data_IF_519301021400
#
_entry.id   IF_519301021400
#
_cell.length_a   1.000
_cell.length_b   1.000
_cell.length_c   1.000
_cell.angle_alpha   90.00
_cell.angle_beta   90.00
_cell.angle_gamma   90.00
#
_symmetry.space_group_name_H-M   'P 1'
#
loop_
_entity.id
_entity.type
_entity.pdbx_description
1 polymer ?
#
# COMPACT_ATOMS: atom_id res chain seq x y z
N UNK A 1 -0.17 52.18 42.42
CA UNK A 1 -0.97 50.81 41.78
C UNK A 1 -1.41 51.64 40.34
N UNK A 2 -1.69 52.74 40.70
CA UNK A 2 -2.43 53.65 39.41
C UNK A 2 -2.34 53.84 38.15
N UNK A 3 -0.44 53.76 37.50
CA UNK A 3 -0.05 54.36 36.39
C UNK A 3 -0.42 53.07 35.10
N UNK A 4 -0.82 52.17 35.88
CA UNK A 4 -1.12 50.51 34.89
C UNK A 4 -2.38 50.67 34.23
N UNK A 5 -3.35 51.20 34.87
CA UNK A 5 -4.79 51.10 34.58
C UNK A 5 -4.81 52.21 33.54
N UNK A 6 -4.32 53.44 34.00
CA UNK A 6 -4.31 54.80 32.81
C UNK A 6 -4.21 54.03 31.66
N UNK A 7 -2.80 53.84 31.11
CA UNK A 7 -2.15 53.22 30.12
C UNK A 7 -3.25 52.05 29.27
N UNK A 8 -3.57 51.66 30.15
CA UNK A 8 -4.64 50.20 29.12
C UNK A 8 -5.99 50.83 29.38
N UNK A 9 -6.34 51.86 30.14
CA UNK A 9 -7.35 52.77 29.56
C UNK A 9 -7.30 53.44 28.21
N UNK A 10 -5.92 54.44 28.11
CA UNK A 10 -5.82 54.64 26.91
C UNK A 10 -5.66 54.06 25.53
N UNK A 11 -4.81 52.93 25.62
CA UNK A 11 -4.39 51.95 24.93
C UNK A 11 -6.26 51.10 23.89
N UNK A 12 -7.05 50.87 25.24
CA UNK A 12 -8.70 50.44 24.62
C UNK A 12 -9.45 51.52 24.08
N UNK A 13 -9.14 52.71 24.59
CA UNK A 13 -9.92 54.35 23.61
C UNK A 13 -9.12 54.32 22.10
N UNK A 14 -8.05 54.36 21.92
CA UNK A 14 -7.11 54.29 20.53
C UNK A 14 -7.40 52.96 20.10
N UNK A 15 -7.85 52.02 20.36
CA UNK A 15 -8.25 50.68 19.33
C UNK A 15 -9.71 50.81 18.75
N UNK A 16 -10.64 51.83 19.81
CA UNK A 16 -11.88 51.71 19.17
C UNK A 16 -12.36 53.04 18.84
N UNK A 17 -10.84 54.13 18.78
CA UNK A 17 -11.50 55.38 18.18
C UNK A 17 -10.60 54.49 16.26
N UNK A 18 -9.89 53.86 16.17
CA UNK A 18 -9.32 53.31 14.96
C UNK A 18 -9.67 52.01 14.71
N UNK A 19 -11.09 51.65 15.49
CA UNK A 19 -11.11 49.90 14.80
C UNK A 19 -11.00 49.16 13.33
N UNK A 20 -11.20 50.11 12.50
CA UNK A 20 -11.04 49.33 11.12
C UNK A 20 -9.13 48.83 10.74
N UNK A 21 -8.25 49.92 11.17
CA UNK A 21 -6.90 50.00 11.15
C UNK A 21 -6.63 48.46 12.14
N UNK A 22 -6.98 48.25 13.17
CA UNK A 22 -6.78 47.76 14.62
C UNK A 22 -7.44 46.23 13.66
N UNK A 23 -8.61 46.10 13.13
CA UNK A 23 -9.14 44.82 12.45
C UNK A 23 -8.06 44.28 11.69
N UNK A 24 -7.60 45.42 10.58
CA UNK A 24 -7.09 44.69 9.63
C UNK A 24 -5.53 44.29 9.96
N UNK A 25 -4.47 45.07 11.24
CA UNK A 25 -3.86 44.85 11.63
C UNK A 25 -4.06 42.71 12.14
N UNK A 26 -4.92 42.72 12.92
CA UNK A 26 -6.06 41.61 13.44
C UNK A 26 -5.85 40.35 12.09
N UNK A 27 -6.50 40.78 11.49
CA UNK A 27 -6.53 40.04 9.81
C UNK A 27 -5.16 39.39 9.48
N UNK A 28 -4.24 40.64 8.95
CA UNK A 28 -3.06 40.50 8.88
C UNK A 28 -2.16 39.54 9.20
N UNK A 29 -1.62 39.35 10.86
CA UNK A 29 -1.52 38.69 11.83
C UNK A 29 -1.85 37.30 11.68
N UNK A 30 -3.54 37.26 11.74
CA UNK A 30 -3.85 36.22 11.83
C UNK A 30 -3.80 35.64 10.48
N UNK A 31 -4.04 35.97 9.50
CA UNK A 31 -3.90 35.21 8.12
C UNK A 31 -2.12 34.70 7.81
N UNK A 32 -1.10 35.44 8.63
CA UNK A 32 0.15 34.82 8.42
C UNK A 32 0.16 33.96 9.53
N UNK A 33 0.02 33.75 10.89
CA UNK A 33 -0.42 33.08 12.13
C UNK A 33 -0.97 31.82 11.81
N UNK A 34 -2.00 32.09 10.69
CA UNK A 34 -2.80 30.59 10.01
C UNK A 34 -1.83 29.96 8.84
N UNK A 35 -1.65 30.84 8.45
CA UNK A 35 -0.65 29.96 7.02
C UNK A 35 0.97 29.21 7.73
N UNK A 36 1.74 29.83 8.11
CA UNK A 36 2.62 29.30 9.41
C UNK A 36 1.69 28.20 9.96
N UNK A 37 1.14 28.25 10.92
CA UNK A 37 0.62 27.10 11.66
C UNK A 37 0.09 25.52 11.14
N UNK A 38 -0.61 25.83 9.81
CA UNK A 38 -1.21 25.31 8.94
C UNK A 38 0.05 24.48 8.01
N UNK A 39 1.04 25.37 7.42
CA UNK A 39 2.19 24.35 7.28
C UNK A 39 2.64 23.73 8.15
N UNK A 40 3.27 24.38 9.03
CA UNK A 40 3.63 23.49 10.27
C UNK A 40 3.04 21.83 10.53
N UNK A 41 1.50 22.01 11.02
CA UNK A 41 0.81 20.73 11.21
C UNK A 41 0.37 19.72 9.98
N UNK A 42 0.66 20.37 8.82
CA UNK A 42 0.07 19.35 7.56
C UNK A 42 1.20 18.04 7.54
N UNK A 43 2.58 18.66 7.82
CA UNK A 43 3.36 16.89 8.12
C UNK A 43 3.38 16.49 9.26
N UNK A 44 3.12 16.74 10.15
CA UNK A 44 2.68 15.84 11.66
C UNK A 44 1.44 15.18 11.15
N UNK A 45 0.10 15.87 10.58
CA UNK A 45 -0.81 14.92 10.40
C UNK A 45 -1.12 14.38 9.26
N UNK A 46 -0.36 14.42 8.21
CA UNK A 46 -0.18 13.17 6.96
C UNK A 46 0.52 12.19 7.55
N UNK A 47 1.43 12.19 8.62
CA UNK A 47 2.00 10.78 9.15
C UNK A 47 1.17 10.34 9.84
N UNK A 48 0.58 10.88 10.66
CA UNK A 48 -0.65 10.20 11.97
C UNK A 48 -1.18 9.71 11.05
N UNK A 49 -2.18 9.95 10.14
CA UNK A 49 -3.05 9.34 9.55
C UNK A 49 -2.66 8.00 8.65
N UNK A 50 -1.28 8.48 8.02
CA UNK A 50 -0.64 7.06 7.86
C UNK A 50 -0.05 6.28 8.54
N UNK A 51 -0.14 6.55 9.34
CA UNK A 51 0.17 5.46 10.55
C UNK A 51 -0.63 4.96 11.15
N UNK A 52 -1.89 5.55 10.81
CA UNK A 52 -2.89 4.86 11.71
C UNK A 52 -3.46 4.02 10.35
N UNK A 53 -3.53 4.19 9.10
CA UNK A 53 -4.10 3.67 8.47
C UNK A 53 -2.64 2.68 8.01
N UNK A 54 -1.94 2.59 8.23
CA UNK A 54 -0.94 1.34 8.13
C UNK A 54 -1.38 0.42 9.47
N UNK A 55 -1.75 0.76 10.45
CA UNK A 55 -1.62 0.08 11.45
C UNK A 55 -3.00 -0.54 11.39
N UNK A 56 -4.12 -0.21 10.88
CA UNK A 56 -4.90 -0.51 10.92
C UNK A 56 -5.47 -1.28 9.76
N UNK A 57 -4.58 -1.76 8.87
CA UNK A 57 -4.36 -2.46 7.91
C UNK A 57 -3.26 -3.65 7.92
N UNK A 58 -2.39 -3.64 9.05
CA UNK A 58 -1.37 -4.41 9.31
C UNK A 58 -0.56 -4.18 7.94
N UNK A 59 0.22 -3.37 7.86
CA UNK A 59 0.94 -3.03 6.76
C UNK A 59 1.97 -3.98 7.06
N UNK A 60 2.81 -5.00 6.11
CA UNK A 60 4.30 -5.81 5.96
C UNK A 60 5.20 -4.72 5.87
N UNK A 61 6.26 -4.80 7.08
CA UNK A 61 7.43 -4.47 6.71
C UNK A 61 8.32 -4.44 5.16
N UNK A 62 8.10 -5.74 5.24
CA UNK A 62 8.99 -5.68 3.69
C UNK A 62 7.98 -7.08 3.00
N UNK A 63 7.96 -6.64 1.82
CA UNK A 63 7.09 -7.81 0.90
C UNK A 63 8.35 -8.56 -0.30
N UNK A 64 8.87 -9.74 0.27
CA UNK A 64 9.09 -10.57 -0.44
C UNK A 64 8.74 -11.25 -2.05
N UNK A 65 9.42 -11.27 -3.47
CA UNK A 65 9.36 -11.78 -4.29
C UNK A 65 10.19 -11.94 -4.85
N UNK A 66 9.68 -13.35 -6.02
CA UNK A 66 10.88 -14.33 -6.83
C UNK A 66 10.08 -14.50 -8.37
N UNK A 67 11.56 -13.96 -8.93
CA UNK A 67 11.13 -14.57 -10.64
C UNK A 67 10.30 -15.92 -10.65
N UNK A 68 10.67 -16.79 -9.67
CA UNK A 68 10.48 -18.46 -9.75
C UNK A 68 9.50 -18.74 -8.93
N UNK A 69 8.97 -17.84 -8.23
CA UNK A 69 8.14 -17.99 -7.35
C UNK A 69 8.88 -18.47 -5.71
N UNK A 70 7.96 -18.88 -5.18
CA UNK A 70 8.35 -18.82 -3.38
C UNK A 70 7.68 -20.30 -2.87
N UNK A 71 8.23 -21.39 -3.34
CA UNK A 71 8.07 -22.45 -2.59
C UNK A 71 8.24 -23.08 -1.82
N UNK A 72 8.15 -24.41 -1.30
CA UNK A 72 8.34 -25.06 0.51
C UNK A 72 9.41 -24.38 1.13
N UNK A 73 10.67 -24.56 0.50
CA UNK A 73 11.81 -24.19 0.99
C UNK A 73 11.93 -23.01 1.90
N UNK A 74 11.65 -22.14 0.75
CA UNK A 74 11.47 -20.32 0.70
C UNK A 74 10.69 -19.81 1.86
N UNK A 75 9.18 -20.44 1.55
CA UNK A 75 8.43 -20.12 3.00
C UNK A 75 9.10 -21.12 4.06
N UNK A 76 9.68 -21.98 4.46
CA UNK A 76 10.34 -22.20 6.00
C UNK A 76 11.63 -21.77 6.04
N UNK A 77 12.14 -21.09 5.09
CA UNK A 77 13.15 -20.22 5.46
C UNK A 77 12.78 -18.71 5.98
N UNK A 78 11.78 -18.40 4.93
CA UNK A 78 11.04 -17.12 5.92
C UNK A 78 10.14 -17.38 7.31
N UNK A 79 9.77 -18.34 7.76
CA UNK A 79 9.37 -18.41 8.49
C UNK A 79 10.23 -18.85 9.57
N UNK A 80 11.19 -19.74 9.78
CA UNK A 80 11.56 -19.97 10.63
C UNK A 80 13.06 -18.57 11.16
N UNK A 81 12.57 -18.05 9.88
CA UNK A 81 13.95 -16.72 10.66
C UNK A 81 13.59 -15.82 11.59
N UNK A 82 15.00 -16.22 12.69
CA UNK A 82 14.02 -15.37 14.10
C UNK A 82 13.77 -14.35 14.43
N UNK A 83 13.98 -13.02 13.58
CA UNK A 83 13.82 -11.97 13.32
C UNK A 83 12.10 -11.44 13.02
N UNK A 84 11.78 -13.10 12.10
CA UNK A 84 10.47 -12.83 11.74
C UNK A 84 8.95 -12.98 12.93
N UNK A 85 7.90 -12.06 12.83
CA UNK A 85 6.94 -11.78 13.53
C UNK A 85 5.61 -12.84 12.98
N UNK A 86 5.60 -12.83 11.92
CA UNK A 86 4.44 -13.15 10.65
C UNK A 86 4.87 -12.96 9.46
N UNK A 87 4.64 -14.01 8.51
CA UNK A 87 4.60 -13.72 7.35
C UNK A 87 3.30 -14.80 6.41
N UNK A 88 2.84 -14.18 5.64
CA UNK A 88 1.98 -14.51 4.72
C UNK A 88 2.35 -14.31 2.90
N UNK A 89 1.52 -15.38 2.72
CA UNK A 89 1.87 -15.86 1.54
C UNK A 89 0.89 -15.71 0.23
N UNK A 90 0.47 -14.94 -0.83
CA UNK A 90 -0.05 -14.72 -1.81
C UNK A 90 0.25 -15.08 -2.87
N UNK A 91 -0.69 -14.76 -4.08
CA UNK A 91 -0.58 -15.15 -5.63
C UNK A 91 -0.69 -13.39 -5.88
N UNK A 92 0.28 -13.35 -6.97
CA UNK A 92 0.15 -11.91 -7.95
C UNK A 92 0.86 -12.24 -9.66
N UNK A 93 -0.71 -11.82 -10.24
CA UNK A 93 -0.26 -12.22 -11.74
C UNK A 93 -0.69 -10.69 -12.78
N UNK A 94 0.46 -10.13 -13.60
CA UNK A 94 -0.02 -9.00 -14.41
C UNK A 94 -0.80 -9.61 -15.16
N UNK A 95 -2.23 -8.71 -15.59
CA UNK A 95 -2.95 -9.52 -16.45
C UNK A 95 -3.03 -8.03 -17.11
N UNK A 96 -3.36 -8.27 -18.96
CA UNK A 96 -4.04 -6.73 -19.78
C UNK A 96 -5.27 -7.26 -19.89
N UNK A 97 -6.42 -6.39 -19.73
CA UNK A 97 -7.32 -5.86 -19.99
C UNK A 97 -7.79 -5.98 -21.03
N UNK A 98 -9.10 -7.00 -21.61
CA UNK A 98 -9.16 -7.41 -23.48
C UNK A 98 -9.56 -6.02 -24.18
N UNK A 99 -10.74 -5.24 -23.42
CA UNK A 99 -11.14 -4.26 -23.90
C UNK A 99 -10.38 -2.64 -24.17
N UNK A 100 -9.47 -3.10 -23.40
CA UNK A 100 -9.05 -1.70 -23.50
C UNK A 100 -7.09 -2.05 -23.21
N UNK A 101 -6.02 -0.90 -23.25
CA UNK A 101 -4.93 -0.81 -22.68
C UNK A 101 -4.32 -1.14 -21.38
N UNK A 102 -5.26 -1.16 -20.52
CA UNK A 102 -4.97 -1.58 -18.88
C UNK A 102 -4.64 -2.79 -18.88
N UNK A 103 -3.60 -2.74 -17.97
CA UNK A 103 -2.58 -3.77 -17.25
C UNK A 103 -2.58 -3.76 -15.92
N UNK A 104 -3.65 -4.40 -15.26
CA UNK A 104 -3.76 -4.86 -14.01
C UNK A 104 -2.72 -5.80 -13.02
N UNK A 105 -2.36 -5.35 -11.92
CA UNK A 105 -1.71 -6.62 -10.71
C UNK A 105 -2.36 -7.11 -10.21
N UNK A 106 -3.28 -8.34 -10.92
CA UNK A 106 -4.01 -8.86 -9.99
C UNK A 106 -3.30 -9.68 -8.36
N UNK A 107 -3.75 -9.34 -7.43
CA UNK A 107 -3.27 -10.25 -6.09
C UNK A 107 -4.36 -11.19 -5.76
N UNK A 108 -3.82 -12.14 -4.72
CA UNK A 108 -4.72 -12.92 -3.63
C UNK A 108 -4.86 -12.03 -2.69
N UNK A 109 -6.55 -11.79 -2.06
CA UNK A 109 -7.00 -11.42 -1.13
C UNK A 109 -5.73 -11.33 0.27
N UNK A 110 -5.52 -10.41 1.25
CA UNK A 110 -5.14 -11.34 2.31
C UNK A 110 -5.63 -10.20 3.21
N UNK A 111 -5.76 -11.42 4.50
CA UNK A 111 -6.82 -10.71 5.55
C UNK A 111 -6.01 -10.72 6.89
N UNK A 112 -4.99 -10.56 6.93
CA UNK A 112 -4.16 -10.69 7.97
C UNK A 112 -2.70 -9.95 7.46
N UNK A 113 -1.88 -9.76 6.57
CA UNK A 113 -1.02 -8.47 6.34
C UNK A 113 -1.45 -7.89 5.30
N UNK A 114 -1.19 -6.43 5.49
CA UNK A 114 -1.33 -5.52 4.25
C UNK A 114 -2.79 -5.96 3.64
N UNK A 115 -3.76 -5.56 4.62
CA UNK A 115 -5.28 -5.79 3.94
C UNK A 115 -5.61 -4.53 3.45
N UNK A 116 -6.62 -4.60 2.89
CA UNK A 116 -7.53 -3.91 1.98
C UNK A 116 -8.19 -2.92 2.68
N UNK A 117 -8.73 -1.57 2.68
CA UNK A 117 -9.97 -1.24 2.62
C UNK A 117 -10.69 -1.02 1.74
N UNK A 118 -11.90 -1.59 1.99
CA UNK A 118 -13.29 -1.74 1.34
C UNK A 118 -13.78 -0.11 0.71
N UNK A 119 -13.79 0.34 -0.20
CA UNK A 119 -14.37 1.81 -0.25
C UNK A 119 -15.56 1.80 -1.32
N UNK A 120 -16.06 0.59 -1.88
CA UNK A 120 -17.45 0.83 -2.33
C UNK A 120 -17.92 -1.40 -2.73
N UNK A 121 -19.08 -1.46 -2.69
CA UNK A 121 -19.10 -3.00 -2.42
C UNK A 121 -18.96 -3.78 -1.62
N UNK A 122 -18.72 -5.09 -2.27
CA UNK A 122 -17.86 -6.40 -1.17
C UNK A 122 -15.98 -6.82 -1.75
N UNK A 123 -15.84 -7.21 -0.70
CA UNK A 123 -14.74 -8.29 -1.20
C UNK A 123 -15.01 -9.38 -1.92
N UNK A 124 -14.40 -9.98 -2.83
CA UNK A 124 -14.68 -10.79 -3.79
C UNK A 124 -14.47 -12.38 -2.82
N UNK A 125 -15.74 -12.86 -2.95
CA UNK A 125 -15.95 -14.28 -2.15
C UNK A 125 -15.78 -15.50 -3.37
N UNK A 126 -16.31 -15.64 -4.64
CA UNK A 126 -15.72 -16.86 -5.00
C UNK A 126 -14.29 -16.55 -6.34
N UNK A 127 -14.44 -17.24 -6.94
CA UNK A 127 -12.85 -17.64 -7.92
C UNK A 127 -13.79 -16.50 -9.28
N UNK A 128 -14.40 -16.49 -9.53
CA UNK A 128 -15.07 -15.27 -10.16
C UNK A 128 -15.16 -14.04 -9.97
N UNK A 129 -14.77 -13.96 -8.79
CA UNK A 129 -15.19 -12.37 -8.80
C UNK A 129 -13.84 -11.33 -8.54
N UNK A 130 -14.16 -9.99 -8.53
CA UNK A 130 -12.70 -9.43 -8.50
C UNK A 130 -13.33 -7.95 -7.95
N UNK A 131 -12.71 -7.51 -7.11
CA UNK A 131 -12.31 -5.93 -6.72
C UNK A 131 -11.11 -5.43 -7.43
N UNK A 132 -11.52 -4.23 -7.76
CA UNK A 132 -11.01 -3.03 -8.35
C UNK A 132 -10.46 -1.99 -7.60
N UNK A 133 -8.69 -1.33 -7.74
CA UNK A 133 -8.57 -0.45 -7.14
C UNK A 133 -9.24 0.82 -7.51
N UNK A 134 -9.57 1.67 -6.23
CA UNK A 134 -10.89 2.59 -6.00
C UNK A 134 -10.70 3.75 -6.97
N UNK A 135 -9.27 3.83 -7.16
CA UNK A 135 -9.13 5.02 -8.74
C UNK A 135 -9.54 4.62 -9.78
N UNK A 136 -10.09 3.21 -10.00
CA UNK A 136 -10.93 2.86 -11.45
C UNK A 136 -12.11 2.94 -11.43
N UNK A 137 -12.52 3.49 -10.58
CA UNK A 137 -13.78 3.49 -10.32
C UNK A 137 -14.92 4.74 -10.96
N UNK A 138 -13.98 4.83 -12.04
CA UNK A 138 -14.42 5.94 -12.97
C UNK A 138 -14.46 5.28 -14.40
N UNK A 139 -13.71 4.63 -13.80
CA UNK A 139 -13.55 3.40 -15.44
C UNK A 139 -14.81 2.31 -15.97
N UNK A 140 -14.74 1.88 -14.32
CA UNK A 140 -15.42 0.54 -14.47
C UNK A 140 -16.55 0.89 -13.64
N UNK A 141 -17.29 -0.26 -13.54
CA UNK A 141 -18.48 -0.41 -12.73
C UNK A 141 -19.00 -1.99 -12.37
N UNK A 142 -19.36 -1.84 -10.67
CA UNK A 142 -20.01 -3.03 -9.80
C UNK A 142 -20.85 -4.01 -10.86
N UNK A 143 -20.79 -4.86 -11.36
CA UNK A 143 -21.76 -5.69 -11.73
C UNK A 143 -21.06 -6.06 -13.17
N UNK A 144 -20.30 -5.11 -13.41
CA UNK A 144 -19.67 -5.41 -15.09
C UNK A 144 -18.62 -6.81 -14.86
N UNK A 145 -18.31 -7.46 -16.32
CA UNK A 145 -17.29 -8.12 -16.29
C UNK A 145 -16.30 -8.11 -16.99
N UNK A 146 -15.03 -8.14 -16.31
CA UNK A 146 -13.65 -8.01 -17.11
C UNK A 146 -12.93 -8.86 -17.26
N UNK A 147 -12.33 -8.75 -18.50
CA UNK A 147 -11.81 -9.93 -19.17
C UNK A 147 -10.68 -9.79 -19.58
N UNK A 148 -9.26 -11.06 -19.15
CA UNK A 148 -8.03 -10.31 -19.33
C UNK A 148 -7.90 -11.47 -20.37
N UNK A 149 -6.50 -10.76 -21.42
CA UNK A 149 -5.78 -11.74 -22.64
C UNK A 149 -4.70 -12.46 -22.60
N UNK A 150 -3.94 -12.38 -21.40
CA UNK A 150 -3.20 -13.12 -20.92
C UNK A 150 -3.10 -13.33 -19.30
N UNK A 151 -4.01 -14.20 -18.95
CA UNK A 151 -4.74 -14.68 -17.85
C UNK A 151 -3.20 -14.90 -16.96
N UNK A 152 -2.50 -15.69 -17.69
CA UNK A 152 -1.07 -16.40 -16.45
C UNK A 152 -2.19 -17.06 -15.34
N UNK A 153 -1.21 -17.23 -14.45
CA UNK A 153 -1.76 -18.61 -13.42
C UNK A 153 -3.08 -17.85 -12.72
N UNK A 154 -4.01 -17.26 -13.46
CA UNK A 154 -5.43 -16.91 -13.01
C UNK A 154 -6.42 -17.93 -14.03
N UNK A 155 -7.40 -18.52 -13.20
CA UNK A 155 -7.78 -19.60 -13.63
C UNK A 155 -8.96 -19.51 -14.50
N UNK A 156 -9.77 -18.23 -14.27
CA UNK A 156 -10.57 -17.92 -15.14
C UNK A 156 -10.15 -16.43 -16.34
N UNK A 157 -10.59 -16.22 -17.18
CA UNK A 157 -10.25 -15.30 -17.99
C UNK A 157 -11.39 -14.13 -17.79
N UNK A 158 -12.18 -14.32 -17.10
CA UNK A 158 -13.54 -13.37 -17.04
C UNK A 158 -13.47 -13.15 -15.24
N UNK A 159 -14.19 -11.91 -15.28
CA UNK A 159 -13.89 -12.19 -13.78
C UNK A 159 -15.64 -11.25 -13.82
N UNK A 160 -16.60 -11.21 -12.80
CA UNK A 160 -17.61 -10.15 -11.92
C UNK A 160 -16.92 -8.71 -10.88
N UNK A 161 -17.12 -7.83 -11.22
CA UNK A 161 -16.31 -6.24 -11.02
C UNK A 161 -17.48 -6.57 -9.65
N UNK A 162 -17.23 -6.90 -8.25
CA UNK A 162 -17.98 -6.83 -7.02
C UNK A 162 -17.73 -5.67 -6.50
N UNK A 163 -16.60 -5.09 -6.35
CA UNK A 163 -16.25 -3.75 -5.28
C UNK A 163 -14.71 -3.10 -5.83
N UNK A 164 -14.50 -1.82 -5.30
CA UNK A 164 -13.69 -1.12 -4.93
C UNK A 164 -12.75 -0.98 -3.41
N UNK A 165 -11.50 -1.22 -3.81
CA UNK A 165 -10.65 -1.06 -2.88
C UNK A 165 -9.68 -0.27 -2.74
N UNK A 166 -8.97 -0.08 -1.48
CA UNK A 166 -7.52 0.71 -1.60
C UNK A 166 -7.08 -0.06 -0.90
N UNK A 167 -5.53 -0.12 -1.14
CA UNK A 167 -4.29 -0.73 -0.59
C UNK A 167 -3.60 -0.37 -0.06
N UNK A 168 -2.89 -0.92 1.33
CA UNK A 168 -2.17 -0.32 2.43
C UNK A 168 -0.56 0.03 1.59
N UNK A 169 -0.32 -0.84 1.00
CA UNK A 169 0.93 -0.69 -0.13
C UNK A 169 1.09 0.01 -1.08
N UNK A 170 0.15 0.43 -2.29
CA UNK A 170 0.24 2.01 -3.29
C UNK A 170 -0.79 2.98 -2.11
N UNK A 171 0.24 3.85 -1.82
CA UNK A 171 0.11 4.98 -1.38
C UNK A 171 0.05 6.32 -2.90
N UNK A 172 0.93 6.24 -3.47
CA UNK A 172 1.11 6.70 -4.87
C UNK A 172 -0.18 6.29 -5.94
N UNK A 173 -1.14 7.49 -6.47
CA UNK A 173 -2.17 7.22 -7.05
C UNK A 173 -1.93 7.43 -8.63
N UNK A 174 -0.82 7.05 -9.16
CA UNK A 174 -0.35 7.63 -10.50
C UNK A 174 0.31 6.26 -10.46
N UNK A 175 1.68 5.58 -10.18
CA UNK A 175 2.08 4.60 -10.14
C UNK A 175 2.37 3.12 -9.06
N UNK A 176 1.77 2.35 -10.09
CA UNK A 176 1.53 0.98 -9.32
C UNK A 176 2.60 -0.02 -9.57
N UNK A 177 3.86 0.82 -10.05
CA UNK A 177 4.99 -0.34 -10.87
C UNK A 177 5.32 -0.53 -11.96
N UNK A 178 5.77 -1.66 -12.24
CA UNK A 178 6.25 -1.70 -14.11
C UNK A 178 6.29 -3.61 -14.10
N UNK A 179 5.59 -3.19 -15.37
CA UNK A 179 5.58 -4.93 -15.60
C UNK A 179 6.10 -5.53 -17.01
N UNK A 180 6.30 -6.72 -17.55
CA UNK A 180 6.65 -6.46 -18.52
C UNK A 180 5.91 -7.10 -19.70
N UNK A 181 4.57 -6.76 -19.69
CA UNK A 181 3.08 -6.58 -20.52
C UNK A 181 2.87 -5.45 -20.76
N UNK A 182 2.63 -4.91 -22.34
CA UNK A 182 2.13 -3.57 -23.04
C UNK A 182 3.15 -2.74 -22.75
N UNK A 183 3.29 -1.53 -22.53
CA UNK A 183 3.72 -0.81 -22.63
C UNK A 183 4.71 -0.37 -21.28
N UNK A 184 4.88 -1.73 -20.23
CA UNK A 184 5.74 -1.25 -19.43
C UNK A 184 5.27 -0.81 -17.70
N UNK A 185 4.24 -0.71 -17.90
CA UNK A 185 3.30 0.14 -16.74
C UNK A 185 2.00 -0.71 -16.36
N UNK A 186 2.14 -0.53 -15.34
CA UNK A 186 0.74 -0.78 -14.82
C UNK A 186 -0.51 0.49 -14.36
N UNK A 187 -1.44 0.07 -14.80
CA UNK A 187 -2.67 1.14 -14.67
C UNK A 187 -3.19 0.75 -13.47
N UNK A 188 -3.36 -0.06 -12.84
CA UNK A 188 -3.92 -0.16 -11.33
C UNK A 188 -3.44 -1.85 -10.80
N UNK A 189 -4.55 -2.14 -9.54
CA UNK A 189 -3.90 -3.38 -9.03
C UNK A 189 -5.70 -3.74 -8.94
N UNK A 190 -5.57 -5.13 -8.86
CA UNK A 190 -7.26 -5.94 -8.22
C UNK A 190 -6.52 -6.96 -7.43
N UNK A 191 -8.09 -7.26 -6.76
CA UNK A 191 -7.93 -8.38 -5.75
C UNK A 191 -8.59 -9.24 -6.33
N UNK A 192 -8.76 -10.88 -6.02
CA UNK A 192 -9.43 -11.80 -5.90
C UNK A 192 -9.49 -12.72 -5.18
N UNK A 193 -9.80 -13.57 -4.73
CA UNK A 193 -9.55 -15.02 -4.03
C UNK A 193 -8.67 -15.38 -4.29
N UNK A 194 -7.78 -16.04 -3.10
CA UNK A 194 -6.77 -16.87 -3.09
C UNK A 194 -7.33 -18.20 -4.46
N UNK A 195 -8.38 -18.92 -4.37
CA UNK A 195 -8.69 -20.14 -5.08
C UNK A 195 -9.04 -19.84 -6.57
N UNK A 196 -8.66 -18.31 -7.27
CA UNK A 196 -8.75 -18.24 -8.49
C UNK A 196 -7.08 -18.20 -9.14
N UNK A 197 -6.41 -18.38 -8.71
CA UNK A 197 -4.54 -19.13 -8.88
C UNK A 197 -4.89 -20.41 -9.19
N UNK A 198 -4.05 -20.34 -10.18
CA UNK A 198 -3.14 -22.28 -10.47
C UNK A 198 -1.95 -22.18 -10.95
N UNK A 199 -1.05 -22.19 -9.14
CA UNK A 199 0.03 -21.88 -8.89
C UNK A 199 0.73 -22.89 -8.23
N UNK A 200 1.54 -23.76 -8.19
CA UNK A 200 1.82 -24.29 -7.11
C UNK A 200 2.91 -23.83 -6.07
N UNK A 201 3.23 -22.55 -6.47
CA UNK A 201 4.10 -21.38 -5.86
C UNK A 201 3.51 -20.16 -5.54
N UNK A 202 4.05 -19.34 -4.87
CA UNK A 202 3.53 -18.11 -4.72
C UNK A 202 4.17 -17.15 -5.09
N UNK A 203 3.75 -16.00 -5.14
CA UNK A 203 4.59 -14.93 -6.41
C UNK A 203 4.63 -13.80 -5.21
N UNK A 204 3.99 -13.69 -4.12
CA UNK A 204 4.83 -12.75 -2.45
C UNK A 204 4.65 -13.48 -1.73
N UNK A 205 5.59 -13.28 -0.95
CA UNK A 205 5.30 -12.84 0.56
C UNK A 205 5.80 -11.73 1.34
N UNK A 206 4.54 -11.01 2.08
CA UNK A 206 4.45 -10.02 3.07
C UNK A 206 4.99 -10.79 4.32
N UNK A 207 6.14 -9.74 5.28
CA UNK A 207 6.27 -10.06 6.37
C UNK A 207 6.83 -8.86 7.49
N UNK A 208 6.17 -9.33 8.80
CA UNK A 208 6.66 -8.31 10.11
C UNK A 208 7.41 -8.86 10.66
N UNK A 209 8.61 -7.79 11.64
CA UNK A 209 9.32 -8.46 12.36
C UNK A 209 9.02 -8.19 13.67
N UNK A 210 9.73 -9.01 14.70
CA UNK A 210 9.02 -8.49 15.82
C UNK A 210 9.60 -7.29 16.79
N UNK A 211 10.58 -6.79 16.34
CA UNK A 211 10.73 -5.52 16.87
C UNK A 211 10.62 -4.19 16.73
N UNK A 212 9.30 -4.58 14.98
CA UNK A 212 9.04 -2.89 14.83
C UNK A 212 7.39 -2.80 15.21
N UNK A 213 6.97 -3.25 16.10
CA UNK A 213 5.68 -3.72 15.92
C UNK A 213 5.49 -1.95 16.77
N UNK A 214 6.07 -1.50 17.93
CA UNK A 214 5.75 -0.08 18.46
C UNK A 214 6.19 1.20 17.74
N UNK A 215 6.93 1.25 16.61
CA UNK A 215 7.48 2.23 16.17
C UNK A 215 6.97 2.73 15.26
N UNK A 216 6.58 4.26 15.17
CA UNK A 216 6.59 4.63 13.94
C UNK A 216 6.78 4.49 12.59
N UNK A 217 6.63 4.01 11.56
CA UNK A 217 6.92 3.63 10.33
C UNK A 217 7.72 4.48 9.45
N UNK A 218 7.43 6.13 9.84
CA UNK A 218 8.34 7.20 9.32
C UNK A 218 9.18 7.47 10.27
N UNK A 219 9.86 6.40 11.35
CA UNK A 219 11.06 6.83 12.38
C UNK A 219 12.63 6.70 11.85
N UNK A 220 13.13 6.76 11.73
CA UNK A 220 14.72 6.33 11.41
C UNK A 220 14.72 5.09 12.19
N UNK A 221 14.10 4.91 13.10
CA UNK A 221 14.80 3.65 14.44
C UNK A 221 14.02 2.55 13.67
N UNK A 222 12.79 2.54 13.11
CA UNK A 222 12.06 1.58 12.30
C UNK A 222 13.05 1.34 11.02
N UNK A 223 13.15 2.30 10.58
CA UNK A 223 13.95 2.01 8.83
C UNK A 223 14.86 1.06 9.11
N UNK A 224 15.67 1.42 10.17
CA UNK A 224 17.11 0.75 10.20
C UNK A 224 17.16 -0.79 10.86
N UNK A 225 15.74 -0.47 11.64
CA UNK A 225 15.46 -2.08 12.23
C UNK A 225 15.11 -2.72 10.94
N UNK A 226 14.23 -2.37 9.92
CA UNK A 226 13.55 -3.42 9.03
C UNK A 226 15.20 -3.25 8.01
N UNK A 227 15.73 -2.75 7.93
CA UNK A 227 17.27 -2.58 7.11
C UNK A 227 17.79 -3.84 7.40
N UNK A 228 18.46 -3.96 8.54
CA UNK A 228 19.07 -5.19 9.58
C UNK A 228 18.28 -6.01 9.30
N UNK A 229 16.72 -6.35 9.69
CA UNK A 229 16.81 -7.54 10.24
C UNK A 229 15.75 -8.19 8.37
N UNK A 230 15.76 -7.98 7.47
CA UNK A 230 15.37 -8.07 6.23
C UNK A 230 16.98 -9.08 5.30
N UNK A 231 18.20 -8.56 6.17
CA UNK A 231 19.26 -9.03 5.28
C UNK A 231 19.27 -10.65 5.66
N UNK A 232 18.96 -11.31 6.83
CA UNK A 232 19.15 -12.52 6.83
C UNK A 232 18.40 -12.93 5.93
N UNK A 233 16.91 -12.86 5.98
CA UNK A 233 15.69 -13.33 5.05
C UNK A 233 16.48 -13.44 3.77
N UNK A 234 16.93 -12.24 3.32
CA UNK A 234 17.30 -12.19 1.70
C UNK A 234 18.45 -12.98 1.47
N UNK A 235 19.56 -12.90 2.15
CA UNK A 235 20.91 -13.77 1.81
C UNK A 235 20.41 -15.03 1.96
N UNK A 236 19.43 -15.73 2.67
CA UNK A 236 19.17 -17.26 2.79
C UNK A 236 18.28 -17.17 1.61
N UNK A 237 17.27 -16.42 1.02
CA UNK A 237 16.95 -16.92 0.35
C UNK A 237 17.42 -16.77 -1.48
N UNK A 238 18.44 -15.86 -1.65
CA UNK A 238 19.59 -15.59 -2.35
C UNK A 238 20.30 -16.89 -2.38
N UNK A 239 20.63 -18.00 -1.41
CA UNK A 239 21.21 -19.31 -1.37
C UNK A 239 20.09 -20.79 -2.10
N UNK A 240 19.13 -20.13 -2.13
CA UNK A 240 18.08 -21.06 -2.56
C UNK A 240 18.00 -20.78 -3.99
N UNK A 241 18.68 -19.74 -4.51
CA UNK A 241 18.11 -19.23 -5.82
C UNK A 241 18.68 -20.30 -6.80
N UNK A 242 20.07 -20.72 -6.62
CA UNK A 242 20.60 -21.80 -7.80
C UNK A 242 19.34 -22.92 -7.76
N UNK A 243 19.27 -23.40 -7.38
CA UNK A 243 18.68 -25.08 -6.88
C UNK A 243 17.08 -25.00 -7.22
N UNK A 244 16.34 -23.24 -7.10
CA UNK A 244 15.25 -23.31 -7.81
C UNK A 244 15.45 -22.76 -9.42
N UNK A 245 16.55 -22.66 -9.78
CA UNK A 245 16.56 -22.20 -11.62
C UNK A 245 17.49 -23.17 -11.81
N UNK A 246 17.84 -24.36 -11.54
CA UNK A 246 18.25 -25.63 -11.46
C UNK A 246 16.21 -26.42 -11.95
N UNK A 247 15.67 -26.47 -11.17
CA UNK A 247 14.39 -27.31 -11.06
C UNK A 247 13.34 -26.81 -11.90
N UNK A 248 13.48 -24.77 -11.95
CA UNK A 248 12.91 -24.64 -13.08
C UNK A 248 13.33 -25.09 -14.21
N UNK A 249 14.68 -24.96 -14.66
CA UNK A 249 14.76 -25.69 -15.83
C UNK A 249 14.40 -27.19 -16.29
N UNK A 250 14.96 -27.77 -15.08
CA UNK A 250 14.13 -29.32 -15.48
C UNK A 250 12.89 -29.65 -15.89
N UNK A 251 11.88 -28.85 -15.26
CA UNK A 251 10.83 -28.90 -15.57
C UNK A 251 10.22 -28.56 -17.11
N UNK A 252 11.03 -27.36 -17.33
CA UNK A 252 10.69 -26.88 -18.53
C UNK A 252 11.56 -27.95 -19.84
N UNK A 253 12.51 -28.76 -19.21
CA UNK A 253 13.12 -29.28 -20.27
C UNK A 253 12.24 -30.96 -20.68
N UNK A 254 11.51 -31.34 -19.67
CA UNK A 254 10.77 -32.11 -19.60
C UNK A 254 9.22 -31.77 -20.68
N UNK A 255 9.27 -30.68 -20.92
CA UNK A 255 7.68 -29.98 -21.16
C UNK A 255 8.24 -29.87 -23.01
N UNK A 256 9.15 -30.22 -23.26
CA UNK A 256 9.68 -30.73 -24.71
C UNK A 256 10.62 -31.91 -24.94
#
# INVERSE_FOLDING_TARGET
>A
MMRKSILWKDAFQTITHSLGRYIAIILLIGLGTFAFVGLKMAGPDMRATGADFFTKHNLADVTVTSNYGINSTDRATIKNSPAVKQATFGYLQDAKVKSNQDVLRVFSQSNTLSSYELIKGHFPENNKEIALSYLLKKKYHIGEKISFTKPGILKNKTYKIVGFVKSSEFLDKTQFGQTNIGNGRLSGFAVTTHNAFASPVYQVSRVTFKNTANLSPFSVTYRNRVYHDQNKPKKALNKNRQDKYDKYVQLYKQQY
#
